data_IF_944251455770
#
_entry.id   IF_944251455770
#
_cell.length_a   1.000
_cell.length_b   1.000
_cell.length_c   1.000
_cell.angle_alpha   90.00
_cell.angle_beta   90.00
_cell.angle_gamma   90.00
#
_symmetry.space_group_name_H-M   'P 1'
#
loop_
_entity.id
_entity.type
_entity.pdbx_description
1 polymer ?
#
# COMPACT_ATOMS: atom_id res chain seq x y z
N UNK A 1 7.79 11.80 -7.14
CA UNK A 1 8.97 10.67 -7.29
C UNK A 1 8.43 8.97 -7.19
N UNK A 2 8.62 8.35 -8.02
CA UNK A 2 7.92 6.62 -8.16
C UNK A 2 9.19 5.70 -7.44
N UNK A 3 8.05 4.98 -6.82
CA UNK A 3 8.61 4.03 -6.18
C UNK A 3 8.25 2.74 -7.16
N UNK A 4 9.10 1.62 -7.57
CA UNK A 4 8.68 0.44 -8.15
C UNK A 4 8.36 -1.07 -7.35
N UNK A 5 7.63 -1.43 -7.35
CA UNK A 5 7.34 -2.64 -6.51
C UNK A 5 7.54 -3.75 -7.59
N UNK A 6 8.43 -5.57 -7.63
CA UNK A 6 7.89 -6.40 -8.20
C UNK A 6 6.41 -6.86 -8.14
N UNK A 7 6.08 -7.59 -9.13
CA UNK A 7 4.30 -8.05 -9.06
C UNK A 7 4.71 -9.46 -7.72
N UNK A 8 3.55 -9.72 -8.14
CA UNK A 8 3.37 -11.51 -6.88
C UNK A 8 3.48 -12.23 -7.58
N UNK A 9 4.10 -13.33 -7.79
CA UNK A 9 4.33 -14.75 -8.86
C UNK A 9 3.16 -15.51 -8.61
N UNK A 10 1.42 -14.79 -9.07
CA UNK A 10 0.57 -15.52 -8.76
C UNK A 10 0.40 -17.11 -9.58
N UNK A 11 1.25 -17.88 -10.03
CA UNK A 11 1.66 -19.05 -10.59
C UNK A 11 2.09 -20.02 -9.49
N UNK A 12 2.86 -19.42 -8.26
CA UNK A 12 3.49 -20.22 -7.17
C UNK A 12 2.17 -20.11 -6.31
N UNK A 13 1.56 -19.23 -6.02
CA UNK A 13 0.33 -18.93 -4.94
C UNK A 13 -0.64 -20.23 -5.41
N UNK A 14 -0.99 -19.66 -6.57
CA UNK A 14 -2.23 -21.50 -7.54
C UNK A 14 -1.62 -22.53 -6.85
N UNK A 15 -0.41 -22.72 -7.65
CA UNK A 15 0.20 -24.27 -7.29
C UNK A 15 0.44 -24.65 -5.62
N UNK A 16 0.47 -23.33 -4.86
CA UNK A 16 0.64 -23.67 -3.12
C UNK A 16 -1.33 -24.31 -2.79
N UNK A 17 -2.04 -23.10 -3.45
CA UNK A 17 -3.46 -23.47 -2.76
C UNK A 17 -3.65 -24.85 -3.15
N UNK A 18 -3.58 -25.04 -4.83
CA UNK A 18 -4.19 -26.44 -5.38
C UNK A 18 -3.43 -27.67 -4.32
N UNK A 19 -2.38 -27.48 -3.66
CA UNK A 19 -1.49 -28.79 -2.56
C UNK A 19 -2.30 -28.61 -1.48
N UNK A 20 -2.43 -27.37 -1.00
CA UNK A 20 -3.55 -27.41 -0.05
C UNK A 20 -5.17 -28.03 0.07
N UNK A 21 -5.32 -27.91 -1.15
CA UNK A 21 -7.05 -28.16 -1.26
C UNK A 21 -6.91 -29.70 -1.69
N UNK A 22 -5.92 -29.75 -1.60
CA UNK A 22 -5.71 -31.84 -2.18
C UNK A 22 -5.32 -32.06 -0.84
N UNK A 23 -5.35 -31.51 0.75
CA UNK A 23 -5.27 -32.44 1.81
C UNK A 23 -6.44 -32.59 2.71
N UNK A 24 -6.44 -33.29 3.31
CA UNK A 24 -7.95 -33.91 4.56
C UNK A 24 -8.26 -32.43 5.39
N UNK A 25 -7.29 -31.45 5.42
CA UNK A 25 -7.57 -30.26 5.63
C UNK A 25 -9.15 -29.48 5.32
N UNK A 26 -10.09 -28.95 6.14
CA UNK A 26 -11.14 -28.26 5.32
C UNK A 26 -10.59 -26.59 4.30
N UNK A 27 -10.68 -26.26 3.52
CA UNK A 27 -10.42 -25.87 2.56
C UNK A 27 -10.24 -24.41 3.33
N UNK A 28 -9.03 -23.46 4.10
CA UNK A 28 -9.34 -22.67 4.58
C UNK A 28 -9.05 -21.10 3.34
N UNK A 29 -9.92 -20.26 3.13
CA UNK A 29 -9.85 -19.07 2.34
C UNK A 29 -8.60 -18.17 2.52
N UNK A 30 -7.55 -18.33 1.67
CA UNK A 30 -6.40 -17.70 1.87
C UNK A 30 -6.83 -15.90 2.08
N UNK A 31 -6.67 -14.98 3.28
CA UNK A 31 -6.56 -13.33 3.32
C UNK A 31 -5.71 -12.98 2.90
N UNK A 32 -4.54 -13.74 2.67
CA UNK A 32 -3.24 -12.75 2.31
C UNK A 32 -2.24 -13.45 2.09
N UNK A 33 -1.17 -12.92 1.27
CA UNK A 33 0.50 -13.37 0.69
C UNK A 33 1.05 -13.08 1.69
N UNK A 34 2.15 -13.88 2.13
CA UNK A 34 3.21 -13.91 2.62
C UNK A 34 4.60 -13.87 1.62
N UNK A 35 5.33 -12.79 1.63
CA UNK A 35 6.26 -12.57 0.14
C UNK A 35 7.55 -12.10 1.30
N UNK A 36 8.93 -12.67 0.39
CA UNK A 36 10.10 -12.14 0.89
C UNK A 36 9.79 -10.89 -0.19
N UNK A 37 10.16 -9.91 0.31
CA UNK A 37 10.49 -8.55 -0.26
C UNK A 37 12.00 -8.32 -0.43
N UNK A 38 12.13 -8.10 -1.46
CA UNK A 38 13.69 -7.37 -1.33
C UNK A 38 14.02 -6.42 -0.43
N UNK A 39 15.41 -6.09 -0.52
CA UNK A 39 15.97 -5.30 0.30
C UNK A 39 15.00 -4.17 0.33
N UNK A 40 14.53 -3.53 1.29
CA UNK A 40 13.79 -2.56 1.24
C UNK A 40 14.67 -1.24 0.69
N UNK A 41 14.17 -0.50 -0.54
CA UNK A 41 14.41 0.42 -0.85
C UNK A 41 14.73 1.60 0.41
N UNK A 42 16.08 1.94 0.68
CA UNK A 42 15.99 2.66 1.85
C UNK A 42 16.59 4.20 0.90
N UNK A 43 14.95 4.67 1.17
CA UNK A 43 15.33 6.44 0.75
C UNK A 43 15.73 7.40 1.77
N UNK A 44 17.05 7.85 1.71
CA UNK A 44 17.40 8.94 2.31
C UNK A 44 17.60 10.04 1.66
N UNK A 45 16.65 10.88 1.44
CA UNK A 45 16.75 11.87 0.73
C UNK A 45 16.25 12.80 -0.20
N UNK A 46 15.26 13.33 -0.15
CA UNK A 46 14.49 14.45 -0.71
C UNK A 46 13.45 14.81 -0.34
N UNK A 47 13.08 15.88 0.21
CA UNK A 47 11.99 16.29 0.81
C UNK A 47 10.88 16.07 -0.53
N UNK A 48 9.53 16.03 0.20
CA UNK A 48 8.62 15.93 -0.48
C UNK A 48 8.25 17.67 -1.40
N UNK A 49 7.92 17.23 -2.57
CA UNK A 49 7.50 18.75 -2.93
C UNK A 49 6.25 19.21 -3.00
N UNK A 50 5.90 20.24 -2.09
CA UNK A 50 4.88 20.60 -1.42
C UNK A 50 4.30 21.56 -2.20
N UNK A 51 3.00 21.33 -3.09
CA UNK A 51 2.17 22.22 -3.66
C UNK A 51 1.27 22.75 -3.04
N UNK A 52 0.96 24.46 -2.87
CA UNK A 52 0.06 24.67 -1.98
C UNK A 52 -0.87 24.84 -3.63
N UNK A 53 -2.36 24.82 -2.70
CA UNK A 53 -3.57 24.83 -3.22
C UNK A 53 -4.41 26.12 -3.05
N UNK A 54 -5.55 26.26 -4.17
CA UNK A 54 -6.16 27.93 -4.25
C UNK A 54 -6.90 27.65 -3.42
N UNK A 55 -7.50 26.31 -2.09
CA UNK A 55 -8.52 26.64 -0.79
C UNK A 55 -6.79 26.39 0.31
N UNK A 56 -6.19 27.14 0.17
CA UNK A 56 -5.04 27.25 1.38
C UNK A 56 -4.75 26.23 2.00
N UNK A 57 -4.83 24.86 1.40
CA UNK A 57 -4.06 23.12 1.74
C UNK A 57 -2.43 22.98 1.01
N UNK A 58 -1.85 22.84 1.19
CA UNK A 58 -0.74 22.22 0.66
C UNK A 58 -0.36 20.83 0.60
N UNK A 59 -0.16 20.00 -0.35
CA UNK A 59 -0.53 18.54 -1.01
C UNK A 59 0.93 18.60 -1.25
N UNK A 60 1.47 17.27 -0.71
CA UNK A 60 3.00 16.49 -1.31
C UNK A 60 2.59 14.82 -1.64
N UNK A 61 3.35 14.99 -2.97
CA UNK A 61 2.80 13.18 -2.87
C UNK A 61 4.06 12.29 -3.46
N UNK A 62 4.21 10.95 -3.48
CA UNK A 62 4.82 9.68 -3.89
C UNK A 62 3.62 9.10 -4.50
N UNK A 63 4.55 8.70 -5.78
CA UNK A 63 3.70 7.40 -6.49
C UNK A 63 4.75 6.23 -6.27
N UNK A 64 3.97 5.46 -6.05
CA UNK A 64 3.80 4.02 -6.44
C UNK A 64 3.53 2.88 -7.38
N UNK A 65 4.17 2.52 -7.93
CA UNK A 65 3.54 1.53 -9.12
C UNK A 65 3.90 -0.01 -8.93
N UNK A 66 3.57 -0.51 -9.19
CA UNK A 66 3.49 -1.95 -9.19
C UNK A 66 2.71 -2.68 -9.75
N UNK A 67 3.09 -3.79 -11.00
CA UNK A 67 2.26 -4.69 -11.33
C UNK A 67 1.52 -5.24 -10.73
N UNK A 68 0.48 -5.89 -10.74
CA UNK A 68 -0.38 -6.88 -9.80
C UNK A 68 -1.11 -5.77 -8.43
N UNK A 69 -0.50 -4.59 -8.14
CA UNK A 69 -0.64 -3.96 -7.03
C UNK A 69 -2.08 -4.16 -6.64
N UNK A 70 -3.50 -3.91 -7.69
CA UNK A 70 -4.67 -3.55 -8.05
C UNK A 70 -5.30 -4.79 -7.00
N UNK A 71 -6.10 -4.51 -5.87
CA UNK A 71 -6.74 -4.99 -4.86
C UNK A 71 -5.53 -5.50 -3.68
N UNK A 72 -4.62 -5.61 -3.67
CA UNK A 72 -3.24 -5.09 -2.64
C UNK A 72 -3.59 -4.30 -1.43
N UNK A 73 -2.95 -4.08 -0.39
CA UNK A 73 -2.65 -3.27 0.90
C UNK A 73 -1.39 -3.00 1.26
N UNK A 74 -1.39 -1.92 0.71
CA UNK A 74 0.19 -1.14 1.57
C UNK A 74 0.10 -1.28 3.09
N UNK A 75 1.19 -1.89 3.16
CA UNK A 75 1.54 -2.29 5.21
C UNK A 75 2.31 -1.12 5.74
N UNK A 76 2.33 -0.56 6.96
CA UNK A 76 3.10 0.60 7.25
C UNK A 76 3.45 0.15 8.46
N UNK A 77 4.80 -0.19 8.60
CA UNK A 77 5.62 -0.84 9.92
C UNK A 77 5.65 0.56 11.01
N UNK A 78 5.72 1.77 10.40
CA UNK A 78 5.80 3.12 11.26
C UNK A 78 5.50 3.79 10.82
N UNK A 79 4.35 4.68 10.60
CA UNK A 79 3.33 6.02 10.02
C UNK A 79 3.62 6.83 11.06
N UNK A 80 4.27 8.04 10.97
CA UNK A 80 4.02 9.08 11.92
C UNK A 80 3.63 10.24 11.34
N UNK A 81 2.26 10.68 11.51
CA UNK A 81 1.28 11.51 10.78
C UNK A 81 1.79 13.07 11.83
N UNK A 82 2.07 14.54 11.72
CA UNK A 82 2.24 15.54 12.56
C UNK A 82 0.58 15.65 12.80
N UNK A 83 0.16 16.49 14.07
CA UNK A 83 -1.06 16.83 13.96
C UNK A 83 -1.22 17.32 13.19
N UNK A 84 -2.35 17.89 12.52
CA UNK A 84 -3.34 18.43 11.57
C UNK A 84 -2.88 18.13 9.62
N UNK A 85 -2.34 17.34 10.03
CA UNK A 85 -2.16 16.20 8.74
C UNK A 85 -2.39 15.14 8.43
N UNK A 86 -2.61 14.70 7.21
CA UNK A 86 -3.65 13.75 6.89
C UNK A 86 -2.79 13.15 5.63
N UNK A 87 -2.54 11.62 5.77
CA UNK A 87 -2.36 10.83 4.51
C UNK A 87 -3.31 9.86 4.20
N UNK A 88 -3.25 10.26 2.46
CA UNK A 88 -4.06 9.70 2.00
C UNK A 88 -3.72 8.66 0.49
N UNK A 89 -4.50 7.88 0.43
CA UNK A 89 -4.17 6.75 -0.82
C UNK A 89 -4.69 7.57 -1.98
N UNK A 90 -4.17 7.31 -3.20
CA UNK A 90 -5.18 8.45 -4.49
C UNK A 90 -4.95 7.46 -5.26
N UNK A 91 -5.72 7.09 -6.19
CA UNK A 91 -5.89 6.71 -7.51
C UNK A 91 -5.45 7.49 -8.31
N UNK A 92 -3.73 6.74 -8.99
CA UNK A 92 -3.24 7.61 -9.94
C UNK A 92 -4.23 8.31 -11.33
N UNK A 93 -5.38 7.14 -11.78
CA UNK A 93 -6.21 7.12 -12.58
C UNK A 93 -7.30 8.33 -12.62
N UNK A 94 -7.63 8.26 -11.77
CA UNK A 94 -8.73 9.20 -11.12
C UNK A 94 -8.37 10.12 -10.43
N UNK A 95 -7.45 10.51 -9.21
CA UNK A 95 -7.14 11.48 -8.88
C UNK A 95 -8.32 11.14 -7.70
N UNK A 96 -9.15 10.27 -6.91
CA UNK A 96 -9.82 9.79 -5.92
C UNK A 96 -8.76 9.50 -4.63
N UNK A 97 -8.83 9.99 -3.90
CA UNK A 97 -8.19 9.33 -2.99
C UNK A 97 -8.74 9.25 -1.29
N UNK A 98 -8.89 8.02 -0.69
CA UNK A 98 -8.96 7.78 0.47
C UNK A 98 -8.13 7.47 2.19
N UNK A 99 -8.88 8.06 2.79
CA UNK A 99 -7.09 8.32 3.78
C UNK A 99 -7.02 6.91 4.67
N UNK A 100 -5.91 7.42 4.45
CA UNK A 100 -4.85 6.04 5.47
C UNK A 100 -5.04 6.46 7.21
N UNK A 101 -6.24 5.81 7.87
CA UNK A 101 -6.71 6.08 8.76
C UNK A 101 -6.20 4.49 10.01
N UNK A 102 -5.56 5.27 10.67
CA UNK A 102 -5.20 4.43 12.05
C UNK A 102 -6.11 3.28 12.03
N UNK A 103 -5.45 1.69 12.18
CA UNK A 103 -6.56 0.67 12.39
C UNK A 103 -7.16 0.95 13.86
N UNK A 104 -8.02 0.73 14.56
CA UNK A 104 -8.65 1.00 15.87
C UNK A 104 -8.32 -0.21 16.77
N UNK A 105 -7.98 -1.38 16.06
CA UNK A 105 -7.99 -2.68 15.93
C UNK A 105 -6.95 -3.68 15.99
N UNK A 106 -6.17 -3.39 15.52
CA UNK A 106 -4.34 -4.22 15.07
C UNK A 106 -3.92 -3.41 16.26
N UNK A 107 -2.80 -4.47 17.63
CA UNK A 107 -1.46 -3.89 17.80
C UNK A 107 -0.88 -3.22 16.91
N UNK A 108 -0.05 -2.37 17.61
CA UNK A 108 1.06 -2.49 16.62
C UNK A 108 2.20 -3.21 16.16
N UNK A 109 3.13 -3.17 15.10
CA UNK A 109 3.20 -2.10 14.63
C UNK A 109 3.02 -1.84 13.45
N UNK A 110 1.83 -3.00 12.77
CA UNK A 110 1.49 -3.11 11.48
C UNK A 110 0.18 -2.39 11.00
N UNK A 111 0.11 -0.72 10.68
CA UNK A 111 -1.32 -0.12 10.01
C UNK A 111 -1.05 -0.82 8.25
N UNK A 112 -2.94 -0.60 8.07
CA UNK A 112 -2.95 -1.01 6.58
C UNK A 112 -3.67 -0.04 6.20
N UNK A 113 -3.05 0.61 4.89
CA UNK A 113 -3.91 1.50 4.35
C UNK A 113 -5.19 0.93 3.44
N UNK A 114 -5.97 1.38 2.96
CA UNK A 114 -7.26 1.29 2.24
C UNK A 114 -6.34 0.07 0.91
N UNK A 115 -7.84 -0.68 0.30
CA UNK A 115 -6.77 -1.56 -1.15
C UNK A 115 -6.52 -0.57 -1.93
N UNK A 116 -5.32 -0.61 -2.78
CA UNK A 116 -4.48 0.28 -4.27
C UNK A 116 -5.82 -0.04 -5.68
N UNK A 117 -6.65 1.07 -5.44
CA UNK A 117 -7.58 1.24 -7.00
C UNK A 117 -7.23 0.31 -8.03
N UNK A 118 -5.56 0.82 -8.42
CA UNK A 118 -4.81 0.90 -9.61
C UNK A 118 -3.18 -0.48 -9.28
N UNK A 119 -2.91 0.11 -10.56
CA UNK A 119 -1.25 -0.42 -10.67
C UNK A 119 -0.12 0.22 -10.03
N UNK A 120 -0.95 1.83 -10.14
CA UNK A 120 -0.55 2.70 -9.47
C UNK A 120 -1.21 3.82 -8.77
N UNK A 121 -0.72 4.29 -7.64
CA UNK A 121 -1.33 5.03 -6.77
C UNK A 121 -0.23 6.03 -5.84
N UNK A 122 -0.60 7.34 -5.65
CA UNK A 122 0.36 8.57 -4.73
C UNK A 122 -0.40 8.14 -3.70
N UNK A 123 0.72 8.52 -2.70
CA UNK A 123 0.63 8.63 -1.09
C UNK A 123 0.97 9.81 -1.22
N UNK A 124 -0.30 10.54 -0.94
CA UNK A 124 -0.29 12.08 -0.81
C UNK A 124 -0.34 12.68 0.82
N UNK A 125 -0.06 13.68 1.36
CA UNK A 125 0.10 14.24 2.66
C UNK A 125 -0.76 15.34 2.20
N UNK A 126 -1.73 15.59 3.14
CA UNK A 126 -2.44 17.09 3.21
C UNK A 126 -1.84 17.92 4.76
#
# INVERSE_FOLDING_TARGET
>A
MVAVLPAPDLRAIRAEDAIRESGEEKGTMRIGILRDLSEPFVFSGKTLQWQDLDNGLSWAAVSIVSEGALGMRLGFTVLEIPPGMTAWMVDAATGLGMPIVPPAVFAEPLWWGPSCPGQEVWLAFE
#
